data_IF_818040226162
#
_entry.id   IF_818040226162
#
_cell.length_a   1.000
_cell.length_b   1.000
_cell.length_c   1.000
_cell.angle_alpha   90.00
_cell.angle_beta   90.00
_cell.angle_gamma   90.00
#
_symmetry.space_group_name_H-M   'P 1'
#
loop_
_entity.id
_entity.type
_entity.pdbx_description
1 polymer ?
#
# COMPACT_ATOMS: atom_id res chain seq x y z
N UNK A 1 -34.90 -41.85 -58.32
CA UNK A 1 -34.23 -41.49 -57.69
C UNK A 1 -32.79 -42.43 -57.15
N UNK A 2 -31.79 -42.84 -57.21
CA UNK A 2 -31.42 -43.57 -56.60
C UNK A 2 -31.11 -43.50 -55.45
N UNK A 3 -31.01 -44.97 -54.64
CA UNK A 3 -30.83 -45.28 -53.70
C UNK A 3 -29.70 -44.56 -52.44
N UNK A 4 -28.62 -45.07 -53.15
CA UNK A 4 -27.58 -44.78 -52.56
C UNK A 4 -27.11 -43.19 -52.68
N UNK A 5 -27.63 -42.38 -53.69
CA UNK A 5 -27.36 -40.72 -53.42
C UNK A 5 -28.59 -40.50 -51.87
N UNK A 6 -29.47 -40.84 -51.74
CA UNK A 6 -30.52 -40.60 -50.55
C UNK A 6 -29.65 -41.33 -49.64
N UNK A 7 -28.89 -42.29 -49.40
CA UNK A 7 -28.29 -42.43 -48.14
C UNK A 7 -27.22 -41.81 -48.09
N UNK A 8 -26.44 -41.17 -48.94
CA UNK A 8 -25.22 -40.37 -48.66
C UNK A 8 -25.72 -39.04 -48.49
N UNK A 9 -26.42 -38.37 -49.08
CA UNK A 9 -27.07 -36.97 -48.51
C UNK A 9 -27.64 -37.32 -47.00
N UNK A 10 -28.40 -38.27 -46.57
CA UNK A 10 -28.27 -38.25 -44.79
C UNK A 10 -27.10 -38.25 -44.43
N UNK A 11 -26.01 -38.95 -44.50
CA UNK A 11 -24.69 -38.96 -44.34
C UNK A 11 -24.04 -37.56 -44.36
N UNK A 12 -24.26 -36.81 -44.84
CA UNK A 12 -23.73 -35.42 -45.21
C UNK A 12 -24.57 -35.00 -44.02
N UNK A 13 -26.05 -34.62 -43.88
CA UNK A 13 -26.84 -34.00 -43.56
C UNK A 13 -26.24 -34.53 -41.50
N UNK A 14 -26.44 -35.70 -41.07
CA UNK A 14 -26.06 -36.23 -39.99
C UNK A 14 -24.73 -36.04 -39.52
N UNK A 15 -23.75 -35.28 -40.23
CA UNK A 15 -22.05 -35.05 -40.03
C UNK A 15 -22.51 -33.34 -39.78
N UNK A 16 -23.05 -32.66 -40.89
CA UNK A 16 -23.58 -31.39 -40.20
C UNK A 16 -24.30 -31.27 -39.46
N UNK A 17 -24.90 -32.20 -38.90
CA UNK A 17 -25.93 -32.17 -37.36
C UNK A 17 -24.91 -31.99 -36.19
N UNK A 18 -24.15 -33.23 -36.21
CA UNK A 18 -23.28 -33.32 -35.43
C UNK A 18 -22.43 -31.94 -35.47
N UNK A 19 -21.85 -31.49 -36.09
CA UNK A 19 -20.80 -30.19 -36.15
C UNK A 19 -21.42 -28.94 -35.80
N UNK A 20 -22.84 -28.75 -35.48
CA UNK A 20 -23.36 -27.92 -35.22
C UNK A 20 -24.06 -28.39 -34.13
N UNK A 21 -24.22 -29.27 -33.26
CA UNK A 21 -23.83 -29.67 -31.81
C UNK A 21 -23.13 -29.21 -31.72
N UNK A 22 -21.83 -29.46 -31.74
CA UNK A 22 -20.30 -29.31 -31.02
C UNK A 22 -20.11 -27.69 -31.01
N UNK A 23 -20.58 -27.26 -31.90
CA UNK A 23 -20.19 -25.85 -32.32
C UNK A 23 -20.84 -25.19 -30.98
N UNK A 24 -22.46 -25.52 -31.06
CA UNK A 24 -23.39 -24.62 -29.47
C UNK A 24 -23.06 -25.46 -28.32
N UNK A 25 -22.54 -26.66 -28.34
CA UNK A 25 -21.67 -26.73 -26.93
C UNK A 25 -20.31 -26.12 -26.84
N UNK A 26 -19.61 -25.84 -27.54
CA UNK A 26 -18.36 -24.94 -27.38
C UNK A 26 -19.09 -23.26 -27.13
N UNK A 27 -19.91 -22.86 -27.87
CA UNK A 27 -20.33 -21.69 -27.58
C UNK A 27 -20.82 -21.67 -26.10
N UNK A 28 -21.79 -22.80 -25.58
CA UNK A 28 -21.99 -22.05 -24.49
C UNK A 28 -21.03 -22.69 -23.12
N UNK A 29 -19.91 -23.16 -23.36
CA UNK A 29 -19.18 -23.68 -22.79
C UNK A 29 -17.84 -22.48 -22.63
N UNK A 30 -18.08 -21.48 -23.52
CA UNK A 30 -17.56 -20.41 -23.80
C UNK A 30 -18.54 -19.20 -23.35
N UNK A 31 -19.12 -19.45 -23.34
CA UNK A 31 -20.57 -17.79 -23.10
C UNK A 31 -20.16 -18.21 -20.79
N UNK A 32 -19.93 -19.53 -20.34
CA UNK A 32 -19.95 -19.83 -19.30
C UNK A 32 -18.75 -19.73 -18.90
N UNK A 33 -17.55 -19.07 -19.49
CA UNK A 33 -16.09 -19.33 -18.97
C UNK A 33 -16.23 -17.47 -19.09
N UNK A 34 -16.51 -17.32 -20.01
CA UNK A 34 -16.78 -15.42 -19.94
C UNK A 34 -17.19 -15.16 -18.58
N UNK A 35 -18.51 -15.21 -18.76
CA UNK A 35 -19.10 -15.12 -17.01
C UNK A 35 -18.30 -15.29 -16.01
N UNK A 36 -17.54 -16.28 -15.66
CA UNK A 36 -17.04 -16.61 -14.89
C UNK A 36 -15.85 -15.36 -14.29
N UNK A 37 -15.05 -15.51 -15.98
CA UNK A 37 -14.26 -14.74 -15.74
C UNK A 37 -14.44 -13.13 -15.21
N UNK A 38 -15.75 -12.85 -16.18
CA UNK A 38 -16.00 -11.14 -15.55
C UNK A 38 -16.12 -11.13 -14.13
N UNK A 39 -17.14 -12.44 -13.62
CA UNK A 39 -17.14 -12.14 -11.72
C UNK A 39 -16.06 -12.11 -11.47
N UNK A 40 -14.60 -13.05 -11.23
CA UNK A 40 -13.72 -12.87 -11.01
C UNK A 40 -12.99 -11.54 -11.07
N UNK A 41 -12.85 -10.75 -12.66
CA UNK A 41 -12.33 -9.89 -12.75
C UNK A 41 -12.94 -8.75 -12.15
N UNK A 42 -13.82 -8.48 -11.66
CA UNK A 42 -15.20 -7.89 -10.67
C UNK A 42 -14.80 -7.67 -9.31
N UNK A 43 -14.07 -9.15 -8.93
CA UNK A 43 -13.62 -9.42 -7.52
C UNK A 43 -12.34 -8.76 -7.42
N UNK A 44 -11.41 -9.16 -8.28
CA UNK A 44 -10.02 -8.54 -8.58
C UNK A 44 -10.06 -7.00 -8.38
N UNK A 45 -10.51 -6.27 -9.02
CA UNK A 45 -10.81 -4.92 -9.02
C UNK A 45 -11.57 -4.68 -7.40
N UNK A 46 -12.10 -5.21 -6.71
CA UNK A 46 -12.53 -4.19 -5.37
C UNK A 46 -11.67 -4.41 -4.93
N UNK A 47 -10.76 -6.16 -4.53
CA UNK A 47 -9.85 -6.25 -3.91
C UNK A 47 -8.85 -4.99 -3.84
N UNK A 48 -8.32 -4.48 -5.00
CA UNK A 48 -7.59 -3.72 -5.60
C UNK A 48 -7.61 -2.00 -5.26
N UNK A 49 -9.19 -1.97 -5.92
CA UNK A 49 -9.66 -0.84 -4.69
C UNK A 49 -9.24 -0.24 -2.92
N UNK A 50 -10.03 -1.79 -2.23
CA UNK A 50 -9.49 -1.86 -1.19
C UNK A 50 -8.50 -1.46 -0.73
N UNK A 51 -7.56 -2.20 -1.47
CA UNK A 51 -5.83 -2.31 -1.49
C UNK A 51 -5.20 -0.77 -1.14
N UNK A 52 -5.90 -0.22 -2.55
CA UNK A 52 -5.86 1.44 -3.32
C UNK A 52 -5.88 2.25 -1.57
N UNK A 53 -7.14 2.11 -1.04
CA UNK A 53 -7.57 3.46 0.02
C UNK A 53 -6.53 2.40 1.62
N UNK A 54 -6.49 1.36 1.55
CA UNK A 54 -5.22 0.97 2.72
C UNK A 54 -3.77 1.26 2.65
N UNK A 55 -3.45 1.29 1.56
CA UNK A 55 -2.46 2.37 0.59
C UNK A 55 -2.45 3.86 1.08
N UNK A 56 -3.41 4.31 0.99
CA UNK A 56 -3.76 6.07 1.29
C UNK A 56 -3.72 5.99 2.64
N UNK A 57 -4.47 5.30 3.60
CA UNK A 57 -4.33 5.18 4.67
C UNK A 57 -3.34 5.40 4.92
N UNK A 58 -2.41 4.08 5.14
CA UNK A 58 -0.67 4.55 5.47
C UNK A 58 0.12 5.18 4.73
N UNK A 59 0.07 6.09 3.64
CA UNK A 59 0.54 6.86 3.40
C UNK A 59 0.06 8.39 4.37
N UNK A 60 -1.13 8.66 4.37
CA UNK A 60 -1.28 9.40 5.82
C UNK A 60 -0.86 9.62 6.94
N UNK A 61 -1.04 7.95 7.42
CA UNK A 61 -0.22 7.74 8.92
C UNK A 61 1.21 8.23 8.37
N UNK A 62 2.04 7.56 7.48
CA UNK A 62 3.42 7.69 7.65
C UNK A 62 3.82 9.60 7.41
N UNK A 63 3.05 10.69 6.71
CA UNK A 63 3.35 11.28 6.52
C UNK A 63 3.14 12.31 7.68
N UNK A 64 2.25 11.99 8.86
CA UNK A 64 1.59 12.45 10.20
C UNK A 64 2.87 12.24 11.24
N UNK A 65 3.18 10.96 10.91
CA UNK A 65 3.95 10.35 11.88
C UNK A 65 5.39 11.36 11.59
N UNK A 66 5.76 11.42 10.49
CA UNK A 66 7.17 12.24 9.76
C UNK A 66 6.72 13.88 10.35
N UNK A 67 5.59 14.39 10.25
CA UNK A 67 5.40 15.53 11.01
C UNK A 67 5.26 15.34 12.53
N UNK A 68 5.03 14.43 12.95
CA UNK A 68 5.21 14.99 14.19
C UNK A 68 6.35 14.57 15.14
N UNK A 69 7.63 13.77 14.49
CA UNK A 69 8.83 13.54 14.60
C UNK A 69 9.95 14.87 14.44
N UNK A 70 9.30 15.59 13.16
CA UNK A 70 9.95 17.11 13.20
C UNK A 70 9.18 18.04 14.11
N UNK A 71 8.28 17.99 14.56
CA UNK A 71 7.61 18.68 15.83
C UNK A 71 8.80 18.39 16.75
N UNK A 72 8.51 17.46 17.56
CA UNK A 72 9.31 17.15 18.39
C UNK A 72 10.82 17.64 18.08
N UNK A 73 11.69 17.16 17.48
CA UNK A 73 12.77 17.93 17.06
C UNK A 73 12.89 19.23 17.22
N UNK A 74 12.11 20.31 17.01
CA UNK A 74 11.82 21.81 16.41
C UNK A 74 11.64 21.86 18.41
N UNK A 75 10.77 21.31 19.27
CA UNK A 75 10.91 21.61 20.44
C UNK A 75 11.89 21.36 21.24
N UNK A 76 12.47 20.61 20.92
CA UNK A 76 13.61 19.99 21.74
C UNK A 76 15.18 20.72 20.98
N UNK A 77 14.80 21.31 20.41
CA UNK A 77 15.62 22.33 19.61
C UNK A 77 15.33 23.73 20.52
N UNK A 78 14.48 24.36 20.86
CA UNK A 78 14.01 25.22 21.38
C UNK A 78 14.23 25.79 22.84
N UNK A 79 13.88 24.18 23.71
CA UNK A 79 14.33 23.59 24.91
C UNK A 79 16.04 23.76 24.79
N UNK A 80 16.60 23.17 24.31
CA UNK A 80 17.89 23.76 24.35
C UNK A 80 18.71 24.82 24.23
N UNK A 81 17.74 25.72 23.00
CA UNK A 81 18.47 27.12 23.61
C UNK A 81 18.21 27.90 24.17
N UNK A 82 16.64 27.61 24.86
CA UNK A 82 16.15 28.56 26.19
C UNK A 82 17.59 27.67 27.38
N UNK A 83 17.43 26.72 27.41
CA UNK A 83 18.53 26.19 28.70
C UNK A 83 20.07 27.24 28.53
N UNK A 84 20.50 26.71 27.20
CA UNK A 84 21.75 27.77 26.90
C UNK A 84 21.92 29.29 27.23
N UNK A 85 20.43 29.87 26.86
CA UNK A 85 20.62 30.84 27.47
C UNK A 85 20.06 30.90 28.70
N UNK A 86 19.65 30.82 29.60
CA UNK A 86 20.01 30.89 31.04
C UNK A 86 20.93 30.49 31.42
N UNK A 87 21.51 29.46 31.11
CA UNK A 87 23.00 29.17 31.72
C UNK A 87 23.66 30.23 31.07
N UNK A 88 23.83 30.91 30.18
CA UNK A 88 24.73 32.10 30.03
C UNK A 88 24.55 33.25 30.85
N UNK A 89 23.18 33.62 31.29
CA UNK A 89 22.71 34.85 32.12
C UNK A 89 23.18 35.26 33.48
N UNK A 90 24.17 33.89 33.35
CA UNK A 90 25.09 33.96 34.76
C UNK A 90 24.84 34.05 36.44
N UNK A 91 23.32 33.58 36.75
CA UNK A 91 22.57 33.25 37.54
C UNK A 91 22.71 32.33 38.21
N UNK A 92 23.37 31.57 37.80
CA UNK A 92 23.01 29.69 38.48
C UNK A 92 24.16 29.52 39.29
N UNK A 93 24.12 28.91 40.22
CA UNK A 93 25.41 28.35 41.06
C UNK A 93 25.96 26.89 40.08
N UNK A 94 27.25 26.92 40.58
CA UNK A 94 28.09 25.53 40.09
C UNK A 94 27.22 24.30 40.04
N UNK A 95 26.79 23.88 40.69
CA UNK A 95 25.54 22.65 41.19
C UNK A 95 24.62 22.77 39.45
N UNK A 96 24.26 24.19 39.45
CA UNK A 96 23.24 24.17 38.77
C UNK A 96 23.52 24.07 37.47
N UNK A 97 25.04 24.78 37.01
CA UNK A 97 25.37 24.79 35.79
C UNK A 97 25.83 23.40 35.54
N UNK A 98 25.97 22.11 36.53
CA UNK A 98 26.44 20.81 36.25
C UNK A 98 25.09 20.44 35.51
N UNK A 99 23.97 20.84 36.48
CA UNK A 99 22.85 19.63 36.43
C UNK A 99 22.49 20.15 34.48
N UNK A 100 22.55 21.31 34.55
CA UNK A 100 22.32 21.83 32.87
C UNK A 100 23.28 21.25 32.18
N UNK A 101 24.45 21.15 31.97
CA UNK A 101 24.60 20.33 30.95
C UNK A 101 25.01 19.30 31.19
N UNK A 102 24.37 18.25 32.05
CA UNK A 102 23.45 16.87 32.10
C UNK A 102 22.01 16.87 31.07
N UNK A 103 21.84 17.77 31.68
CA UNK A 103 20.41 17.68 30.64
C UNK A 103 20.55 17.91 29.33
N UNK A 104 21.46 18.85 28.92
CA UNK A 104 21.59 19.55 27.38
C UNK A 104 22.06 18.32 26.70
N UNK A 105 23.12 17.19 27.28
CA UNK A 105 24.06 15.97 26.87
C UNK A 105 22.79 15.22 26.28
N UNK A 106 21.98 15.11 27.29
CA UNK A 106 20.29 14.15 27.36
C UNK A 106 19.93 14.45 26.03
N UNK A 107 19.22 15.84 26.42
CA UNK A 107 18.35 16.36 25.05
C UNK A 107 18.75 15.73 23.75
N UNK A 108 20.52 16.42 23.73
CA UNK A 108 21.12 16.17 22.17
C UNK A 108 21.33 14.91 22.11
N UNK A 109 21.43 13.84 22.97
CA UNK A 109 21.46 12.43 22.61
C UNK A 109 20.11 12.05 22.16
N UNK A 110 18.89 12.33 22.72
CA UNK A 110 17.71 12.01 22.42
C UNK A 110 17.63 12.48 20.62
N UNK A 111 17.83 14.05 20.44
CA UNK A 111 17.53 14.41 19.56
C UNK A 111 18.18 13.76 18.51
N UNK A 112 19.75 12.84 18.62
CA UNK A 112 20.07 12.31 17.44
C UNK A 112 19.42 10.90 17.50
N UNK A 113 18.85 10.09 18.35
CA UNK A 113 18.26 9.22 17.92
C UNK A 113 16.39 9.60 17.10
N UNK A 114 15.93 10.47 17.44
CA UNK A 114 14.77 10.79 16.69
C UNK A 114 14.81 10.95 15.49
N UNK A 115 16.05 12.09 15.27
CA UNK A 115 16.68 11.88 13.67
C UNK A 115 16.97 11.03 12.84
N UNK A 116 17.80 10.23 13.51
CA UNK A 116 17.82 8.65 12.90
C UNK A 116 16.61 7.58 12.74
N UNK A 117 16.04 7.37 13.54
CA UNK A 117 14.61 6.92 13.52
C UNK A 117 13.68 8.14 12.33
N UNK A 118 13.75 9.07 12.31
CA UNK A 118 13.17 9.63 11.28
C UNK A 118 13.64 9.74 10.09
N UNK A 119 15.23 9.37 9.62
CA UNK A 119 15.83 9.28 8.51
C UNK A 119 15.56 7.59 8.11
N UNK A 120 15.26 6.47 8.93
CA UNK A 120 15.42 5.27 9.04
C UNK A 120 13.50 5.22 7.96
N UNK A 121 12.71 6.28 8.86
CA UNK A 121 11.37 6.48 8.42
C UNK A 121 10.64 6.60 7.09
N UNK A 122 12.06 7.56 6.70
CA UNK A 122 11.56 8.64 5.32
C UNK A 122 12.15 7.92 4.17
N UNK A 123 13.64 7.10 4.57
CA UNK A 123 14.20 6.01 3.89
C UNK A 123 13.53 4.28 3.31
N UNK A 124 12.09 4.76 4.52
CA UNK A 124 11.82 3.25 4.18
C UNK A 124 10.17 3.09 2.97
#
# INVERSE_FOLDING_TARGET
>A
MNLENVKNMEIDLAKRDKKLANLEAQMYAKRFLLIQKRRALANAVKQNNFLEEVKKDYDAYHKHIVEQRQEQINAMEYINNYITEISNEGTLSDEKINETKIQQEWILSELRKIKSELDEIINA
#
